data_IF_773670363485
#
_entry.id   IF_773670363485
#
_cell.length_a   1.000
_cell.length_b   1.000
_cell.length_c   1.000
_cell.angle_alpha   90.00
_cell.angle_beta   90.00
_cell.angle_gamma   90.00
#
_symmetry.space_group_name_H-M   'P 1'
#
loop_
_entity.id
_entity.type
_entity.pdbx_description
1 polymer ?
#
# COMPACT_ATOMS: atom_id res chain seq x y z
N UNK A 1 15.32 46.05 -90.01
CA UNK A 1 16.06 45.70 -88.59
C UNK A 1 14.83 45.46 -87.67
N UNK A 2 14.26 43.88 -87.52
CA UNK A 2 13.29 44.13 -86.44
C UNK A 2 13.53 43.40 -85.51
N UNK A 3 13.69 43.92 -84.02
CA UNK A 3 14.34 43.02 -82.69
C UNK A 3 12.77 42.07 -82.07
N UNK A 4 13.12 40.98 -82.43
CA UNK A 4 12.37 40.09 -81.61
C UNK A 4 12.63 40.84 -80.13
N UNK A 5 11.32 40.86 -79.10
CA UNK A 5 11.37 40.66 -78.19
C UNK A 5 11.29 39.12 -77.40
N UNK A 6 11.69 38.59 -76.66
CA UNK A 6 11.33 37.38 -75.96
C UNK A 6 10.97 37.59 -74.79
N UNK A 7 9.79 37.45 -74.58
CA UNK A 7 8.87 37.23 -73.01
C UNK A 7 9.04 35.92 -72.62
N UNK A 8 10.17 35.95 -71.66
CA UNK A 8 10.41 34.06 -70.69
C UNK A 8 9.44 34.43 -69.52
N UNK A 9 7.96 33.89 -69.70
CA UNK A 9 7.45 33.78 -68.82
C UNK A 9 7.67 32.75 -67.21
N UNK A 10 8.09 32.94 -66.13
CA UNK A 10 8.84 32.33 -65.45
C UNK A 10 7.30 31.73 -64.30
N UNK A 11 7.00 30.47 -64.50
CA UNK A 11 6.02 29.82 -63.94
C UNK A 11 6.08 29.72 -62.22
N UNK A 12 6.11 30.20 -61.18
CA UNK A 12 6.18 29.90 -60.12
C UNK A 12 5.35 29.02 -59.66
N UNK A 13 6.06 27.42 -59.41
CA UNK A 13 5.18 26.76 -58.79
C UNK A 13 5.40 26.74 -57.41
N UNK A 14 4.29 27.46 -56.82
CA UNK A 14 3.66 28.00 -55.42
C UNK A 14 3.45 25.94 -54.86
N UNK A 15 4.05 25.07 -54.76
CA UNK A 15 3.98 23.99 -53.84
C UNK A 15 3.05 24.35 -52.40
N UNK A 16 1.91 24.51 -52.28
CA UNK A 16 1.22 24.01 -51.14
C UNK A 16 1.19 22.89 -50.59
N UNK A 17 2.26 22.65 -49.75
CA UNK A 17 1.76 21.53 -48.60
C UNK A 17 0.90 21.30 -47.95
N UNK A 18 -0.06 20.61 -48.15
CA UNK A 18 -1.14 20.03 -47.35
C UNK A 18 -0.56 19.42 -46.50
N UNK A 19 -0.40 20.03 -45.43
CA UNK A 19 -0.50 19.20 -43.91
C UNK A 19 -1.83 18.82 -44.06
N UNK A 20 -1.75 17.39 -44.07
CA UNK A 20 -3.21 16.51 -43.63
C UNK A 20 -3.10 16.74 -41.75
N UNK A 21 -3.73 17.68 -41.57
CA UNK A 21 -3.89 17.58 -40.07
C UNK A 21 -4.74 16.07 -39.78
N UNK A 22 -4.17 15.36 -39.20
CA UNK A 22 -4.03 13.92 -38.39
C UNK A 22 -5.65 14.23 -37.12
N UNK A 23 -6.99 14.42 -37.86
CA UNK A 23 -8.01 13.82 -36.65
C UNK A 23 -7.71 12.94 -36.01
N UNK A 24 -7.84 12.83 -35.01
CA UNK A 24 -8.25 11.02 -34.02
C UNK A 24 -9.85 11.52 -33.28
N UNK A 25 -10.70 10.47 -33.33
CA UNK A 25 -11.91 10.34 -32.43
C UNK A 25 -11.57 9.62 -31.47
N UNK A 26 -11.86 10.41 -30.17
CA UNK A 26 -11.73 8.93 -29.21
C UNK A 26 -13.66 8.93 -28.60
N UNK A 27 -14.26 7.91 -28.36
CA UNK A 27 -15.71 7.68 -28.05
C UNK A 27 -15.36 7.53 -26.43
N UNK A 28 -16.13 7.91 -25.95
CA UNK A 28 -16.35 7.33 -24.26
C UNK A 28 -17.81 7.36 -24.07
N UNK A 29 -17.41 5.92 -23.94
CA UNK A 29 -19.08 5.01 -23.65
C UNK A 29 -18.78 5.23 -22.16
N UNK A 30 -20.27 6.21 -21.75
CA UNK A 30 -19.97 6.57 -19.93
C UNK A 30 -21.09 6.04 -19.72
N UNK A 31 -22.27 5.40 -20.72
CA UNK A 31 -23.23 4.51 -20.02
C UNK A 31 -22.46 3.09 -19.84
N UNK A 32 -21.55 2.39 -19.92
CA UNK A 32 -20.49 1.59 -19.57
C UNK A 32 -20.49 1.13 -18.35
N UNK A 33 -20.30 2.38 -17.61
CA UNK A 33 -19.19 2.66 -16.25
C UNK A 33 -20.45 1.72 -15.26
N UNK A 34 -19.62 0.58 -14.87
CA UNK A 34 -20.30 -0.30 -13.64
C UNK A 34 -19.94 0.04 -12.31
N UNK A 35 -18.45 -0.04 -12.21
CA UNK A 35 -17.61 -0.54 -11.23
C UNK A 35 -17.21 0.46 -10.53
N UNK A 36 -17.16 1.30 -9.10
CA UNK A 36 -16.64 2.00 -8.57
C UNK A 36 -14.73 1.54 -7.94
N UNK A 37 -14.14 2.62 -8.98
CA UNK A 37 -12.75 2.54 -7.87
C UNK A 37 -12.59 2.57 -6.79
N UNK A 38 -12.45 1.53 -5.76
CA UNK A 38 -12.42 1.96 -4.46
C UNK A 38 -11.31 2.65 -3.95
N UNK A 39 -11.39 3.80 -3.14
CA UNK A 39 -9.81 4.54 -2.95
C UNK A 39 -9.30 4.01 -2.17
N UNK A 40 -9.37 2.85 -1.17
CA UNK A 40 -8.92 2.28 -0.68
C UNK A 40 -7.56 1.36 -1.68
N UNK A 41 -7.49 1.11 -2.92
CA UNK A 41 -6.64 1.01 -3.77
C UNK A 41 -5.35 2.04 -4.19
N UNK A 42 -5.21 3.24 -3.49
CA UNK A 42 -4.33 4.03 -2.98
C UNK A 42 -4.05 3.96 -1.71
N UNK A 43 -4.20 2.75 -1.06
CA UNK A 43 -3.89 2.66 0.35
C UNK A 43 -2.14 2.80 0.37
N UNK A 44 -1.87 2.82 1.85
CA UNK A 44 -0.17 3.23 2.09
C UNK A 44 0.01 2.53 3.29
N UNK A 45 1.45 2.00 3.69
CA UNK A 45 1.52 1.07 4.58
C UNK A 45 3.13 1.90 5.20
N UNK A 46 2.65 1.64 6.41
CA UNK A 46 3.36 2.17 7.56
C UNK A 46 4.14 0.91 8.39
N UNK A 47 5.62 0.39 8.42
CA UNK A 47 6.21 -0.14 9.35
C UNK A 47 7.25 0.21 10.23
N UNK A 48 7.61 -0.28 11.35
CA UNK A 48 8.47 -0.45 11.88
C UNK A 48 9.75 -0.70 11.64
N UNK A 49 10.77 0.06 10.50
CA UNK A 49 11.20 -0.79 10.12
C UNK A 49 12.32 0.92 8.94
N UNK A 50 13.53 0.14 9.60
CA UNK A 50 14.39 1.75 8.99
C UNK A 50 13.94 2.82 9.47
N UNK A 51 13.91 4.12 8.79
CA UNK A 51 13.16 5.21 9.10
C UNK A 51 12.02 5.55 8.85
N UNK A 52 10.92 4.54 8.67
CA UNK A 52 10.17 4.66 7.97
C UNK A 52 8.98 5.58 9.34
N UNK A 53 9.20 4.84 10.40
CA UNK A 53 8.27 5.24 11.65
C UNK A 53 9.44 6.87 12.24
N UNK A 54 10.36 6.03 13.03
CA UNK A 54 11.28 7.54 13.71
C UNK A 54 11.76 7.98 12.23
N UNK A 55 12.01 9.54 12.51
CA UNK A 55 12.43 10.42 11.30
C UNK A 55 11.87 10.27 9.88
N UNK A 56 11.19 9.51 9.78
CA UNK A 56 10.25 9.58 8.80
C UNK A 56 9.14 10.26 8.78
N UNK A 57 7.80 9.58 9.30
CA UNK A 57 6.71 9.78 9.97
C UNK A 57 6.75 10.48 11.33
N UNK A 58 7.57 10.11 12.40
CA UNK A 58 7.42 10.33 13.59
C UNK A 58 8.95 11.24 14.22
N UNK A 59 9.19 12.40 14.93
CA UNK A 59 10.40 12.68 15.04
C UNK A 59 10.38 13.30 17.08
N UNK A 60 8.87 12.45 17.47
CA UNK A 60 8.59 13.26 18.92
C UNK A 60 8.67 14.88 19.23
N UNK A 61 7.49 15.30 19.65
CA UNK A 61 7.06 16.49 19.94
C UNK A 61 8.21 17.83 20.43
N UNK A 62 9.27 16.90 21.20
CA UNK A 62 10.64 18.00 21.17
C UNK A 62 11.59 18.53 20.09
N UNK A 63 11.15 17.37 19.35
CA UNK A 63 12.13 17.56 17.68
C UNK A 63 12.34 19.15 17.30
N UNK A 64 14.02 19.44 17.08
CA UNK A 64 14.09 20.25 16.31
C UNK A 64 13.90 20.51 14.53
N UNK A 65 13.53 19.22 14.58
CA UNK A 65 12.20 19.18 13.39
C UNK A 65 11.22 19.52 13.26
N UNK A 66 10.18 20.49 12.25
CA UNK A 66 9.35 20.93 12.12
C UNK A 66 8.31 19.74 12.42
N UNK A 67 7.46 19.54 13.52
CA UNK A 67 6.40 18.76 13.85
C UNK A 67 4.97 19.28 14.47
N UNK A 68 4.20 18.29 14.24
CA UNK A 68 2.67 19.21 14.86
C UNK A 68 2.35 17.42 15.47
N UNK A 69 2.51 18.14 17.20
CA UNK A 69 2.11 16.98 18.18
C UNK A 69 3.16 15.81 17.70
N UNK A 70 4.75 15.69 17.12
CA UNK A 70 5.69 14.92 17.16
C UNK A 70 5.66 14.34 15.64
N UNK A 71 4.54 14.16 14.74
CA UNK A 71 4.23 13.81 13.14
C UNK A 71 5.25 15.19 12.94
N UNK A 72 6.41 14.60 11.77
CA UNK A 72 7.12 15.75 10.95
C UNK A 72 5.96 16.60 9.97
N UNK A 73 6.02 17.80 10.11
CA UNK A 73 4.86 18.77 9.13
C UNK A 73 4.87 18.53 8.23
N UNK A 74 6.46 18.30 7.63
CA UNK A 74 6.08 18.38 6.23
C UNK A 74 5.82 17.01 5.50
N UNK A 75 5.89 15.88 6.07
CA UNK A 75 5.37 14.08 5.33
C UNK A 75 4.11 14.67 5.64
N UNK A 76 3.48 15.40 7.44
CA UNK A 76 2.34 15.46 7.30
C UNK A 76 1.24 15.90 6.04
N UNK A 77 1.68 17.31 6.24
CA UNK A 77 1.27 17.91 4.46
C UNK A 77 1.18 16.94 3.33
N UNK A 78 2.29 16.59 2.70
CA UNK A 78 2.08 15.54 1.53
C UNK A 78 1.48 14.72 2.05
N UNK A 79 1.15 13.78 2.85
CA UNK A 79 -0.14 12.87 2.82
C UNK A 79 -1.33 13.10 3.14
N UNK A 80 -1.65 14.88 3.70
CA UNK A 80 -2.95 15.21 3.91
C UNK A 80 -2.81 15.87 2.29
N UNK A 81 -1.98 16.20 1.24
CA UNK A 81 -2.76 16.52 -0.25
C UNK A 81 -2.67 15.54 -1.05
N UNK A 82 -2.30 13.68 -0.42
CA UNK A 82 -2.62 13.10 -1.47
C UNK A 82 -3.82 12.54 -1.21
N UNK A 83 -4.38 12.70 -0.26
CA UNK A 83 -5.62 12.41 0.49
C UNK A 83 -5.50 10.67 0.69
N UNK A 84 -4.83 10.52 1.52
CA UNK A 84 -4.41 9.08 1.74
C UNK A 84 -5.95 8.27 2.41
N UNK A 85 -6.14 7.46 1.64
CA UNK A 85 -7.42 6.97 2.21
C UNK A 85 -7.54 5.77 3.22
N UNK A 86 -6.52 5.23 3.11
CA UNK A 86 -6.41 4.11 4.61
C UNK A 86 -4.94 3.52 4.74
N UNK A 87 -4.12 3.47 5.77
CA UNK A 87 -3.02 3.34 6.45
C UNK A 87 -3.01 2.45 7.44
N UNK A 88 -1.81 1.06 6.82
CA UNK A 88 -1.77 0.25 7.54
C UNK A 88 -0.32 0.42 8.06
N UNK A 89 -0.80 -0.48 9.72
CA UNK A 89 0.42 -0.18 10.67
C UNK A 89 0.13 -1.23 11.84
N UNK A 90 1.20 -2.43 12.39
CA UNK A 90 2.44 -1.35 12.75
C UNK A 90 3.65 -2.46 11.84
N UNK A 91 3.17 -2.86 11.12
CA UNK A 91 4.11 -3.37 10.02
C UNK A 91 3.35 -4.86 9.60
N UNK A 92 4.62 -5.28 8.49
CA UNK A 92 4.18 -6.33 8.01
C UNK A 92 4.95 -7.42 8.80
N UNK A 93 6.24 -7.87 8.80
CA UNK A 93 6.67 -8.59 9.44
C UNK A 93 6.89 -8.43 10.70
N UNK A 94 7.33 -6.90 10.97
CA UNK A 94 7.33 -6.34 12.30
C UNK A 94 6.20 -7.00 13.28
N UNK A 95 4.99 -6.66 12.56
CA UNK A 95 3.65 -6.64 13.22
C UNK A 95 3.83 -8.27 14.44
N UNK A 96 4.20 -9.22 13.40
CA UNK A 96 4.45 -10.54 14.26
C UNK A 96 5.08 -10.90 15.33
N UNK A 97 5.87 -9.76 15.76
CA UNK A 97 6.58 -9.47 16.81
C UNK A 97 6.29 -8.37 17.76
N UNK A 98 5.17 -7.56 17.50
CA UNK A 98 4.92 -6.55 18.39
C UNK A 98 3.23 -6.65 18.81
N UNK A 99 4.03 -6.32 20.31
CA UNK A 99 3.37 -6.55 21.23
C UNK A 99 2.65 -5.28 21.82
N UNK A 100 1.53 -4.76 21.48
CA UNK A 100 0.71 -3.33 21.61
C UNK A 100 1.11 -2.83 22.78
N UNK A 101 0.85 -3.31 23.96
CA UNK A 101 0.85 -2.97 25.04
C UNK A 101 2.22 -2.15 25.38
N UNK A 102 3.01 -2.61 24.67
CA UNK A 102 4.49 -1.59 24.52
C UNK A 102 4.66 -0.30 24.53
N UNK A 103 3.57 -0.80 23.20
CA UNK A 103 3.15 1.11 22.81
C UNK A 103 2.36 1.81 23.39
N UNK A 104 2.11 1.88 24.76
CA UNK A 104 0.57 2.42 24.88
C UNK A 104 1.76 2.97 26.39
N UNK A 105 0.61 4.18 27.05
CA UNK A 105 0.84 4.82 28.57
C UNK A 105 2.05 5.69 27.97
N UNK A 106 2.78 6.32 29.10
CA UNK A 106 3.64 7.13 29.10
C UNK A 106 4.92 6.52 28.35
N UNK A 107 5.04 7.84 27.58
CA UNK A 107 6.81 7.55 26.93
C UNK A 107 7.64 6.44 27.28
N UNK A 108 8.11 7.69 28.23
CA UNK A 108 9.19 7.37 29.31
C UNK A 108 9.00 5.57 29.55
N UNK A 109 8.31 5.03 29.89
CA UNK A 109 7.89 4.16 30.97
C UNK A 109 7.79 2.63 29.61
N UNK A 110 7.62 2.95 28.53
CA UNK A 110 7.23 1.94 27.15
C UNK A 110 8.75 1.16 27.38
N UNK A 111 8.88 0.06 27.15
CA UNK A 111 9.84 -0.82 27.15
C UNK A 111 10.60 -0.77 25.59
N UNK A 112 11.94 -0.87 25.46
CA UNK A 112 12.70 -1.27 24.17
C UNK A 112 12.44 -2.34 23.55
N UNK A 113 12.18 -2.82 22.76
CA UNK A 113 12.66 -4.00 21.63
C UNK A 113 13.58 -3.87 20.70
N UNK A 114 13.80 -5.10 20.04
CA UNK A 114 15.26 -5.42 19.32
C UNK A 114 14.14 -5.70 18.35
N UNK A 115 14.50 -4.96 16.57
CA UNK A 115 13.49 -5.25 15.75
C UNK A 115 14.55 -6.48 15.21
N UNK A 116 13.82 -7.57 15.33
CA UNK A 116 14.50 -9.14 14.38
C UNK A 116 14.57 -8.73 13.11
N UNK A 117 13.21 -8.50 12.58
CA UNK A 117 13.33 -8.42 11.21
C UNK A 117 13.58 -8.04 10.65
N UNK A 118 13.80 -6.12 11.44
CA UNK A 118 14.76 -5.06 10.12
C UNK A 118 15.68 -4.55 11.01
N UNK A 119 16.92 -5.27 10.41
CA UNK A 119 18.38 -4.50 11.00
C UNK A 119 18.84 -4.57 12.63
N UNK A 120 18.18 -5.15 12.71
CA UNK A 120 18.44 -5.30 14.75
C UNK A 120 18.77 -4.40 15.53
N UNK A 121 17.81 -3.30 14.97
CA UNK A 121 17.51 -2.24 15.59
C UNK A 121 16.98 -1.99 16.79
N UNK A 122 17.20 -1.02 18.17
CA UNK A 122 16.21 -0.84 18.97
C UNK A 122 15.28 -0.14 18.73
N UNK A 123 13.88 -0.24 18.77
CA UNK A 123 12.64 0.29 18.68
C UNK A 123 12.39 0.84 20.08
N UNK A 124 12.53 1.99 20.06
CA UNK A 124 11.71 2.59 21.65
C UNK A 124 10.05 2.63 22.07
N UNK A 125 9.67 2.70 21.10
CA UNK A 125 7.69 2.34 21.27
C UNK A 125 7.25 3.67 21.43
N UNK A 126 7.94 4.79 20.94
CA UNK A 126 7.66 6.27 21.48
C UNK A 126 6.51 6.68 20.47
N UNK A 127 6.34 5.45 19.09
CA UNK A 127 5.34 5.63 18.00
C UNK A 127 4.39 4.46 18.63
N UNK A 128 3.43 4.35 18.97
CA UNK A 128 2.47 3.02 19.48
C UNK A 128 0.63 3.69 19.02
N UNK A 129 0.30 3.04 19.38
CA UNK A 129 -1.40 2.75 19.20
C UNK A 129 -2.05 4.11 19.33
N UNK A 130 -1.87 5.23 20.38
CA UNK A 130 -2.26 6.30 20.01
C UNK A 130 -1.68 7.06 19.38
N UNK A 131 -0.48 7.25 18.72
CA UNK A 131 -0.06 7.77 18.31
C UNK A 131 -0.40 7.88 16.41
N UNK A 132 -0.09 6.31 16.34
CA UNK A 132 -0.69 5.84 15.11
C UNK A 132 -2.46 6.63 14.59
N UNK A 133 -3.45 5.94 15.57
CA UNK A 133 -4.57 5.97 15.78
C UNK A 133 -4.88 7.93 15.50
N UNK A 134 -4.07 8.78 16.40
CA UNK A 134 -4.63 9.98 16.05
C UNK A 134 -4.01 10.47 14.75
N UNK A 135 -2.90 9.50 14.00
CA UNK A 135 -2.48 10.49 12.67
C UNK A 135 -3.37 10.16 11.69
N UNK A 136 -4.04 9.35 12.15
CA UNK A 136 -5.02 8.54 11.00
C UNK A 136 -6.06 9.50 10.57
N UNK A 137 -6.81 10.07 12.04
CA UNK A 137 -7.74 10.85 13.03
C UNK A 137 -7.16 12.39 11.86
N UNK A 138 -6.41 12.70 11.67
CA UNK A 138 -5.28 13.72 11.98
C UNK A 138 -5.53 13.85 9.94
N UNK A 139 -5.05 13.23 9.36
CA UNK A 139 -5.10 12.81 7.98
C UNK A 139 -6.94 12.59 7.37
N UNK A 140 -7.73 12.30 8.48
CA UNK A 140 -8.95 11.77 7.66
C UNK A 140 -8.99 10.47 6.63
N UNK A 141 -7.97 9.38 7.11
CA UNK A 141 -7.77 8.36 6.71
C UNK A 141 -8.49 7.43 7.56
N UNK A 142 -8.81 5.88 7.06
CA UNK A 142 -9.16 4.49 7.71
C UNK A 142 -7.99 4.39 8.66
N UNK A 143 -7.84 3.75 9.59
CA UNK A 143 -6.58 2.70 10.13
C UNK A 143 -6.75 1.41 9.76
N UNK A 144 -5.43 0.92 9.52
CA UNK A 144 -5.75 -0.30 9.03
C UNK A 144 -4.41 -1.02 10.07
N UNK A 145 -5.02 -2.06 10.80
CA UNK A 145 -4.11 -2.44 12.23
C UNK A 145 -3.77 -3.93 11.71
N UNK A 146 -2.49 -4.07 11.95
CA UNK A 146 -2.28 -5.81 11.19
C UNK A 146 -2.20 -6.16 12.95
N UNK A 147 -2.76 -6.87 13.27
CA UNK A 147 -2.61 -8.02 14.33
C UNK A 147 -1.23 -9.43 14.81
N UNK A 148 -0.96 -9.50 15.39
CA UNK A 148 0.18 -10.26 16.13
C UNK A 148 -0.61 -11.55 16.53
N UNK A 149 0.16 -12.25 14.65
CA UNK A 149 -0.70 -14.04 14.91
C UNK A 149 0.78 -15.13 15.01
N UNK A 150 1.75 -14.11 14.94
CA UNK A 150 2.91 -15.14 15.10
C UNK A 150 3.37 -15.39 16.25
N UNK A 151 4.02 -14.47 17.38
CA UNK A 151 4.38 -14.42 18.72
C UNK A 151 3.03 -14.18 19.46
N UNK A 152 2.06 -13.11 19.19
CA UNK A 152 1.26 -12.85 20.63
C UNK A 152 -0.10 -13.81 20.31
N UNK A 153 -0.95 -13.28 21.55
CA UNK A 153 -2.19 -14.61 21.90
C UNK A 153 -3.50 -13.69 21.39
N UNK A 154 -4.29 -14.68 20.87
CA UNK A 154 -5.74 -14.53 20.48
C UNK A 154 -6.21 -13.43 21.99
N UNK A 155 -6.01 -13.39 23.47
CA UNK A 155 -6.40 -12.62 24.17
C UNK A 155 -5.84 -10.79 24.25
N UNK A 156 -4.40 -11.13 23.53
CA UNK A 156 -3.93 -10.15 23.30
C UNK A 156 -4.19 -9.24 22.26
N UNK A 157 -4.74 -9.57 21.06
CA UNK A 157 -5.41 -9.07 20.16
C UNK A 157 -7.01 -8.63 20.13
N UNK A 158 -7.21 -9.80 20.89
CA UNK A 158 -8.88 -9.33 21.59
C UNK A 158 -8.72 -8.08 22.18
N UNK A 159 -7.81 -8.28 23.47
CA UNK A 159 -7.58 -6.59 24.38
C UNK A 159 -7.56 -5.43 23.63
N UNK A 160 -6.21 -5.72 22.78
CA UNK A 160 -6.15 -4.29 21.34
C UNK A 160 -7.21 -3.96 21.60
N UNK A 161 -8.01 -4.67 20.22
CA UNK A 161 -9.73 -4.55 19.80
C UNK A 161 -10.26 -3.74 20.61
N UNK A 162 -10.51 -4.44 21.74
CA UNK A 162 -11.76 -3.66 23.09
C UNK A 162 -11.17 -2.34 24.03
N UNK A 163 -9.64 -2.39 23.49
CA UNK A 163 -8.48 -0.79 24.10
C UNK A 163 -8.84 0.06 23.10
N UNK A 164 -8.96 -0.22 21.63
CA UNK A 164 -9.06 0.77 20.26
C UNK A 164 -10.35 1.47 20.47
N UNK A 165 -11.73 0.30 20.44
CA UNK A 165 -13.04 0.39 20.01
C UNK A 165 -13.87 0.45 20.91
N UNK A 166 -13.59 0.17 22.28
CA UNK A 166 -14.66 0.04 23.22
C UNK A 166 -14.92 0.94 24.10
N UNK A 167 -16.27 1.69 23.98
CA UNK A 167 -16.64 3.25 24.95
C UNK A 167 -17.43 2.49 26.47
N UNK A 168 -17.39 1.09 26.62
CA UNK A 168 -18.25 0.78 27.70
C UNK A 168 -17.22 0.80 28.88
N UNK A 169 -17.69 0.06 30.37
CA UNK A 169 -17.27 0.59 31.50
C UNK A 169 -15.91 -1.11 31.61
N UNK A 170 -15.18 -1.32 30.73
CA UNK A 170 -14.73 -2.27 30.75
C UNK A 170 -13.12 -2.01 30.71
N UNK A 171 -12.32 -3.23 31.23
CA UNK A 171 -10.88 -3.07 31.63
C UNK A 171 -10.10 -2.68 30.44
N UNK A 172 -10.17 -2.74 29.00
CA UNK A 172 -9.04 -1.98 28.46
C UNK A 172 -9.91 -0.72 27.86
N UNK A 173 -11.12 -0.44 27.82
CA UNK A 173 -11.46 1.07 27.33
C UNK A 173 -11.30 1.84 28.68
N UNK A 174 -11.38 1.37 29.68
CA UNK A 174 -10.72 2.15 30.98
C UNK A 174 -9.08 2.14 30.97
N UNK A 175 -8.03 1.00 30.29
CA UNK A 175 -6.96 1.94 30.43
C UNK A 175 -7.08 2.18 29.40
N UNK A 176 -7.68 2.58 27.82
CA UNK A 176 -7.00 3.84 27.31
C UNK A 176 -7.37 4.95 27.58
N UNK A 177 -9.09 5.59 28.90
CA UNK A 177 -8.96 6.41 29.39
C UNK A 177 -7.83 6.62 30.74
N UNK A 178 -7.40 6.20 31.06
CA UNK A 178 -5.95 6.05 32.28
C UNK A 178 -5.37 6.75 31.63
N UNK A 179 -4.67 6.33 30.11
CA UNK A 179 -3.58 6.44 28.93
C UNK A 179 -4.03 7.71 28.52
N UNK A 180 -4.94 8.39 28.73
CA UNK A 180 -5.20 9.91 28.24
C UNK A 180 -6.58 10.18 27.35
N UNK A 181 -6.71 8.94 27.08
CA UNK A 181 -7.74 8.80 25.37
C UNK A 181 -9.26 8.29 26.11
N UNK A 182 -9.89 9.48 26.21
CA UNK A 182 -11.29 9.09 26.52
C UNK A 182 -12.12 8.19 25.94
N UNK A 183 -12.50 9.17 24.01
CA UNK A 183 -13.20 7.99 23.21
C UNK A 183 -12.57 7.11 22.58
N UNK A 184 -13.24 6.23 22.10
CA UNK A 184 -12.68 5.35 21.28
C UNK A 184 -12.17 5.62 19.90
N UNK A 185 -11.85 5.07 19.16
CA UNK A 185 -11.46 5.11 17.77
C UNK A 185 -12.08 4.33 17.33
N UNK A 186 -12.83 4.66 15.98
CA UNK A 186 -13.14 3.63 14.80
C UNK A 186 -12.25 3.45 13.99
N UNK A 187 -11.85 1.95 14.11
CA UNK A 187 -11.05 1.15 13.47
C UNK A 187 -11.85 0.21 12.55
N UNK A 188 -11.71 0.37 11.50
CA UNK A 188 -12.15 -0.64 10.18
C UNK A 188 -11.69 -1.67 9.67
N UNK A 189 -10.51 -1.33 9.39
CA UNK A 189 -9.57 -2.98 8.83
C UNK A 189 -8.69 -3.31 9.77
N UNK A 190 -8.90 -4.63 10.06
CA UNK A 190 -8.12 -5.23 10.91
C UNK A 190 -7.30 -7.37 10.36
N UNK A 191 -6.09 -7.00 10.16
CA UNK A 191 -5.45 -7.38 9.74
C UNK A 191 -4.94 -9.15 10.68
N UNK A 192 -5.24 -9.91 10.62
CA UNK A 192 -5.20 -11.07 11.33
C UNK A 192 -3.94 -11.64 10.74
N UNK A 193 -3.13 -11.46 11.44
CA UNK A 193 -1.50 -11.98 10.78
C UNK A 193 -1.17 -10.98 9.79
N UNK A 194 0.35 -11.32 9.62
CA UNK A 194 0.82 -10.79 8.40
C UNK A 194 2.46 -11.78 7.44
N UNK A 195 2.31 -12.54 6.60
CA UNK A 195 2.99 -13.64 5.64
C UNK A 195 2.83 -14.53 6.79
N UNK A 196 2.22 -15.17 6.96
CA UNK A 196 2.28 -16.26 7.82
C UNK A 196 2.85 -17.44 7.45
N UNK A 197 3.23 -17.88 6.52
CA UNK A 197 3.87 -18.80 5.58
C UNK A 197 5.24 -18.20 5.72
N UNK A 198 5.61 -16.78 5.77
CA UNK A 198 7.02 -17.19 6.09
C UNK A 198 7.53 -16.09 7.43
N UNK A 199 7.48 -15.03 7.63
CA UNK A 199 8.03 -13.79 8.73
C UNK A 199 6.72 -13.90 9.98
N UNK A 200 5.99 -14.08 9.53
CA UNK A 200 4.81 -14.24 10.55
C UNK A 200 4.47 -15.55 10.85
N UNK A 201 5.26 -16.91 11.18
CA UNK A 201 5.57 -17.90 11.73
C UNK A 201 5.55 -19.21 10.74
N UNK A 202 6.21 -18.87 9.81
CA UNK A 202 6.39 -20.21 8.63
C UNK A 202 5.78 -21.61 8.82
N UNK A 203 4.19 -20.90 8.88
CA UNK A 203 3.06 -21.54 8.88
C UNK A 203 2.46 -22.73 7.92
N UNK A 204 1.31 -23.82 8.15
CA UNK A 204 0.53 -24.23 6.29
C UNK A 204 -0.40 -23.48 6.67
N UNK A 205 -0.82 -23.13 5.16
CA UNK A 205 -1.77 -22.88 5.06
C UNK A 205 -3.48 -23.29 5.67
N UNK A 206 -3.44 -24.33 6.39
CA UNK A 206 -4.42 -25.32 6.89
C UNK A 206 -4.28 -25.26 8.62
N UNK A 207 -3.11 -24.81 9.26
CA UNK A 207 -2.67 -24.35 10.54
C UNK A 207 -2.94 -22.82 10.23
N UNK A 208 -2.66 -21.85 9.53
CA UNK A 208 -3.19 -20.47 9.62
C UNK A 208 -4.91 -20.27 9.51
N UNK A 209 -4.90 -21.32 8.95
CA UNK A 209 -6.64 -20.83 8.64
C UNK A 209 -7.53 -21.78 10.16
N UNK A 210 -7.01 -22.30 10.61
CA UNK A 210 -7.59 -22.89 12.30
C UNK A 210 -7.12 -21.30 13.06
N UNK A 211 -5.83 -20.77 13.42
CA UNK A 211 -5.69 -20.17 13.92
C UNK A 211 -6.26 -18.86 13.45
N UNK A 212 -6.57 -18.30 11.91
CA UNK A 212 -7.63 -17.32 11.72
C UNK A 212 -8.78 -17.43 12.37
N UNK A 213 -9.10 -18.54 12.06
CA UNK A 213 -10.57 -19.06 12.71
C UNK A 213 -11.17 -18.34 14.23
N UNK A 214 -9.73 -18.83 15.11
CA UNK A 214 -9.70 -19.02 16.71
C UNK A 214 -9.59 -16.92 17.14
N UNK A 215 -8.52 -16.74 16.12
CA UNK A 215 -8.63 -14.95 16.66
C UNK A 215 -9.51 -14.01 16.15
N UNK A 216 -9.77 -14.52 14.83
CA UNK A 216 -11.02 -13.74 14.36
C UNK A 216 -12.69 -13.70 15.35
N UNK A 217 -12.75 -14.93 15.82
CA UNK A 217 -13.77 -15.45 17.01
C UNK A 217 -14.27 -13.91 18.12
N UNK A 218 -12.38 -14.36 18.31
CA UNK A 218 -12.39 -13.08 19.86
C UNK A 218 -12.01 -11.69 19.35
N UNK A 219 -12.46 -11.44 18.35
CA UNK A 219 -11.84 -9.96 17.68
C UNK A 219 -13.01 -9.46 17.69
N UNK A 220 -13.55 -9.65 18.47
CA UNK A 220 -15.46 -8.67 18.65
C UNK A 220 -15.77 -7.35 18.18
N UNK A 221 -16.86 -7.19 17.45
CA UNK A 221 -17.25 -5.56 17.45
C UNK A 221 -17.90 -5.14 18.74
N UNK A 222 -17.56 -3.47 18.81
CA UNK A 222 -17.50 -2.59 20.12
C UNK A 222 -18.27 -1.77 19.52
N UNK A 223 -19.32 -1.16 20.23
CA UNK A 223 -20.12 -0.10 20.16
C UNK A 223 -20.30 0.81 18.93
N UNK A 224 -20.71 -0.54 17.84
CA UNK A 224 -21.39 0.37 16.79
C UNK A 224 -19.71 0.35 15.66
N UNK A 225 -18.37 -0.10 16.20
CA UNK A 225 -17.61 0.14 15.33
C UNK A 225 -17.59 -1.93 15.05
N UNK A 226 -18.00 -1.48 13.85
CA UNK A 226 -17.68 -3.11 12.86
C UNK A 226 -16.41 -3.11 12.39
N UNK A 227 -15.94 -4.45 12.48
CA UNK A 227 -14.25 -4.88 12.18
C UNK A 227 -14.67 -5.22 10.77
N UNK A 228 -14.02 -4.81 9.52
CA UNK A 228 -13.35 -5.67 8.37
C UNK A 228 -12.19 -6.56 8.49
N UNK A 229 -12.41 -8.00 8.84
CA UNK A 229 -11.51 -8.53 8.89
C UNK A 229 -10.71 -9.20 8.03
N UNK A 230 -9.51 -9.08 7.65
CA UNK A 230 -8.35 -9.76 6.50
C UNK A 230 -7.76 -10.33 6.63
N UNK A 231 -7.55 -11.74 6.18
CA UNK A 231 -6.98 -13.05 6.58
C UNK A 231 -5.28 -12.69 6.01
N UNK A 232 -4.09 -13.04 6.29
CA UNK A 232 -2.85 -13.49 5.70
C UNK A 232 -3.33 -14.27 4.72
N UNK A 233 -3.03 -13.78 3.54
CA UNK A 233 -3.60 -13.93 2.27
C UNK A 233 -1.38 -14.60 1.68
N UNK A 234 -1.69 -15.03 0.56
CA UNK A 234 -0.41 -15.41 -0.30
C UNK A 234 0.70 -14.67 -0.63
N UNK A 235 1.39 -15.01 -0.95
CA UNK A 235 2.70 -14.43 -1.63
C UNK A 235 2.83 -14.72 -3.23
N UNK A 236 2.82 -14.01 -4.32
CA UNK A 236 2.95 -14.22 -5.87
C UNK A 236 1.93 -15.02 -5.91
N UNK A 237 3.07 -16.31 -6.57
CA UNK A 237 1.96 -17.33 -7.31
C UNK A 237 1.54 -18.61 -6.49
N UNK A 238 1.45 -18.26 -4.53
CA UNK A 238 1.26 -19.28 -3.98
C UNK A 238 -0.28 -19.86 -4.10
N UNK A 239 -1.29 -19.94 -4.89
CA UNK A 239 -2.68 -20.35 -5.22
C UNK A 239 -3.08 -21.19 -4.60
N UNK A 240 -2.37 -22.32 -3.97
CA UNK A 240 -2.65 -22.97 -3.21
C UNK A 240 -3.03 -22.82 -1.81
N UNK A 241 -2.30 -21.69 -0.69
CA UNK A 241 -2.59 -20.80 0.31
C UNK A 241 -3.64 -20.35 -0.26
N UNK A 242 -4.62 -19.37 -1.47
CA UNK A 242 -5.39 -19.00 -1.50
C UNK A 242 -6.99 -20.02 -1.65
N UNK A 243 -6.43 -21.11 -2.27
CA UNK A 243 -7.00 -22.24 -2.16
C UNK A 243 -7.36 -22.98 -0.97
N UNK A 244 -6.94 -23.02 0.27
CA UNK A 244 -7.03 -23.35 1.59
C UNK A 244 -7.99 -22.81 1.73
N UNK A 245 -7.38 -21.21 2.11
CA UNK A 245 -8.47 -20.24 2.78
C UNK A 245 -9.26 -19.96 2.50
N UNK A 246 -9.60 -19.84 0.95
CA UNK A 246 -11.12 -19.80 0.76
C UNK A 246 -12.56 -21.51 1.64
N UNK A 247 -11.29 -22.21 0.89
CA UNK A 247 -11.89 -23.71 1.35
C UNK A 247 -12.81 -23.85 3.07
N UNK A 248 -11.16 -23.40 3.84
CA UNK A 248 -11.56 -23.42 5.45
C UNK A 248 -12.09 -22.62 5.71
N UNK A 249 -12.13 -21.29 5.15
CA UNK A 249 -12.24 -20.25 6.01
C UNK A 249 -13.68 -19.42 5.47
N UNK A 250 -13.32 -19.34 4.34
CA UNK A 250 -14.70 -18.71 3.49
C UNK A 250 -15.02 -17.66 3.70
N UNK A 251 -16.52 -17.15 4.14
CA UNK A 251 -16.89 -16.04 4.62
C UNK A 251 -16.98 -15.52 5.65
N UNK A 252 -16.19 -16.23 6.40
CA UNK A 252 -15.84 -16.05 7.95
C UNK A 252 -15.22 -14.72 7.94
N UNK A 253 -14.05 -14.58 6.83
CA UNK A 253 -13.31 -13.17 6.29
C UNK A 253 -13.98 -12.13 5.65
N UNK A 254 -13.48 -11.22 5.81
CA UNK A 254 -13.93 -10.00 4.48
C UNK A 254 -13.24 -10.08 4.04
N UNK A 255 -12.15 -9.97 3.82
CA UNK A 255 -10.77 -9.63 2.69
C UNK A 255 -9.85 -11.05 3.00
N UNK A 256 -9.05 -11.24 1.93
CA UNK A 256 -8.10 -12.37 1.72
C UNK A 256 -7.09 -11.49 1.22
N UNK A 257 -5.51 -11.19 2.01
CA UNK A 257 -4.01 -10.86 1.74
C UNK A 257 -3.51 -10.95 0.81
N UNK A 258 -3.26 -10.56 -0.34
CA UNK A 258 -2.42 -11.00 -1.29
C UNK A 258 -0.66 -9.96 -1.36
N UNK A 259 0.09 -10.47 -1.40
CA UNK A 259 1.83 -9.23 -1.31
C UNK A 259 2.25 -9.98 -2.93
N UNK A 260 2.38 -9.36 -3.68
CA UNK A 260 3.38 -8.93 -5.12
C UNK A 260 4.35 -8.20 -5.05
N UNK A 261 5.48 -8.40 -5.16
CA UNK A 261 6.91 -7.42 -5.38
C UNK A 261 7.13 -7.17 -6.92
N UNK A 262 7.35 -6.08 -7.65
CA UNK A 262 8.15 -6.40 -8.96
C UNK A 262 9.81 -5.92 -8.25
N UNK A 263 10.25 -7.47 -8.35
CA UNK A 263 11.87 -8.14 -8.11
C UNK A 263 12.11 -9.07 -8.64
N UNK A 264 13.62 -8.79 -9.10
CA UNK A 264 13.91 -9.86 -10.05
C UNK A 264 14.47 -11.33 -9.20
N UNK A 265 14.05 -11.42 -8.01
CA UNK A 265 14.23 -12.63 -7.64
C UNK A 265 14.03 -12.58 -5.69
N UNK A 266 14.30 -13.39 -5.32
CA UNK A 266 14.34 -13.36 -3.68
C UNK A 266 15.44 -14.25 -3.46
N UNK A 267 17.10 -14.55 -4.09
CA UNK A 267 17.65 -14.62 -3.75
C UNK A 267 19.01 -14.43 -4.73
N UNK A 268 19.68 -13.84 -3.80
CA UNK A 268 20.84 -12.77 -4.48
C UNK A 268 21.12 -11.08 -4.48
N UNK A 269 21.54 -10.78 -5.76
CA UNK A 269 21.40 -8.75 -5.61
C UNK A 269 19.81 -9.01 -6.45
N UNK A 270 19.37 -8.02 -6.22
CA UNK A 270 17.93 -7.56 -6.39
C UNK A 270 17.73 -6.28 -7.77
N UNK A 271 19.10 -6.29 -8.36
CA UNK A 271 19.84 -4.80 -8.54
C UNK A 271 19.24 -3.26 -8.01
N UNK A 272 20.36 -2.26 -8.62
CA UNK A 272 20.52 -1.09 -8.45
C UNK A 272 18.91 -0.70 -8.50
N UNK A 273 18.60 0.35 -7.49
CA UNK A 273 17.38 1.19 -7.60
C UNK A 273 17.69 2.53 -8.82
N UNK A 274 19.18 2.56 -8.65
CA UNK A 274 19.68 3.77 -9.72
C UNK A 274 20.69 3.69 -11.15
N UNK A 275 20.87 2.81 -10.67
CA UNK A 275 22.25 2.14 -12.02
C UNK A 275 21.77 1.05 -12.34
N UNK A 276 21.01 1.51 -13.80
CA UNK A 276 20.13 0.30 -14.38
C UNK A 276 20.37 0.65 -15.98
N UNK A 277 20.34 -0.28 -16.61
CA UNK A 277 20.48 -0.34 -18.43
C UNK A 277 18.83 -0.36 -18.73
N UNK A 278 19.09 -0.26 -20.28
CA UNK A 278 17.38 -0.02 -20.73
C UNK A 278 16.63 -1.52 -20.71
N UNK A 279 17.95 -2.84 -21.21
CA UNK A 279 17.11 -4.06 -20.80
C UNK A 279 16.82 -4.06 -19.34
N UNK A 280 16.87 -3.60 -18.10
CA UNK A 280 16.60 -4.02 -16.64
C UNK A 280 15.57 -2.93 -16.59
N UNK A 281 15.14 -1.72 -17.21
CA UNK A 281 13.96 -1.05 -17.42
C UNK A 281 12.78 -1.88 -18.25
N UNK A 282 13.07 -2.50 -19.28
CA UNK A 282 12.20 -3.00 -19.66
C UNK A 282 11.71 -4.43 -19.02
N UNK A 283 12.60 -5.12 -19.11
CA UNK A 283 12.61 -6.54 -17.88
C UNK A 283 11.37 -5.92 -16.53
N UNK A 284 11.82 -4.47 -15.99
CA UNK A 284 10.80 -4.36 -14.76
C UNK A 284 9.33 -3.91 -15.15
N UNK A 285 9.40 -3.32 -16.37
CA UNK A 285 8.18 -3.24 -16.97
C UNK A 285 7.57 -4.55 -17.27
N UNK A 286 7.84 -5.40 -17.93
CA UNK A 286 6.92 -6.78 -18.09
C UNK A 286 6.83 -7.74 -17.08
N UNK A 287 7.93 -7.09 -15.73
CA UNK A 287 7.87 -8.29 -14.72
C UNK A 287 7.09 -7.64 -13.94
N UNK A 288 6.26 -6.02 -13.92
CA UNK A 288 5.56 -5.12 -13.17
C UNK A 288 4.01 -6.02 -13.40
N UNK A 289 3.87 -6.19 -15.29
CA UNK A 289 2.64 -6.92 -15.74
C UNK A 289 2.46 -7.92 -15.12
N UNK A 290 2.95 -8.88 -15.01
CA UNK A 290 2.87 -10.23 -14.53
C UNK A 290 1.69 -10.08 -13.05
N UNK A 291 1.56 -8.94 -12.33
CA UNK A 291 1.09 -8.79 -11.24
C UNK A 291 -0.73 -8.74 -11.72
N UNK A 292 -0.87 -8.55 -13.15
CA UNK A 292 -2.24 -8.58 -13.93
C UNK A 292 -2.61 -10.63 -13.57
N UNK A 293 -1.99 -11.45 -14.28
CA UNK A 293 -2.25 -12.65 -14.56
C UNK A 293 -2.01 -13.43 -12.87
N UNK A 294 -1.42 -12.55 -11.99
CA UNK A 294 -1.61 -13.49 -10.36
C UNK A 294 -2.94 -12.99 -9.82
N UNK A 295 -3.41 -11.35 -9.67
CA UNK A 295 -4.73 -10.93 -9.37
C UNK A 295 -5.95 -11.96 -10.07
N UNK A 296 -5.82 -12.18 -11.39
CA UNK A 296 -6.84 -12.94 -12.19
C UNK A 296 -7.09 -14.09 -11.69
N UNK A 297 -5.97 -15.01 -10.98
CA UNK A 297 -5.73 -16.41 -11.10
C UNK A 297 -5.87 -16.28 -9.77
N UNK A 298 -5.64 -15.60 -8.41
CA UNK A 298 -6.57 -15.52 -7.28
C UNK A 298 -7.76 -15.64 -7.38
N UNK A 299 -8.21 -14.38 -8.15
CA UNK A 299 -9.79 -13.85 -8.06
C UNK A 299 -10.91 -15.49 -8.83
N UNK A 300 -9.69 -16.13 -9.60
CA UNK A 300 -10.14 -16.92 -10.08
C UNK A 300 -10.86 -18.32 -8.96
N UNK A 301 -9.64 -18.57 -8.52
CA UNK A 301 -10.10 -19.38 -7.55
C UNK A 301 -11.21 -18.92 -6.54
N UNK A 302 -11.01 -17.44 -6.29
CA UNK A 302 -12.06 -17.39 -5.00
C UNK A 302 -13.44 -17.33 -5.28
N UNK A 303 -13.90 -17.44 -6.71
CA UNK A 303 -14.58 -17.26 -7.41
C UNK A 303 -16.00 -18.51 -7.45
N UNK A 304 -14.39 -19.69 -7.67
CA UNK A 304 -15.10 -20.76 -7.12
C UNK A 304 -15.55 -21.16 -5.64
N UNK A 305 -15.20 -20.77 -5.19
CA UNK A 305 -15.85 -20.61 -3.41
C UNK A 305 -16.81 -19.47 -2.96
N UNK A 306 -16.77 -18.40 -3.59
CA UNK A 306 -17.44 -17.20 -3.56
C UNK A 306 -17.52 -16.78 -4.78
N UNK A 307 -19.12 -16.92 -5.63
CA UNK A 307 -19.20 -16.13 -6.60
C UNK A 307 -20.00 -15.04 -6.49
N UNK A 308 -20.15 -14.81 -5.28
CA UNK A 308 -20.82 -13.13 -5.16
C UNK A 308 -20.00 -12.04 -4.69
N UNK A 309 -18.51 -12.66 -4.39
CA UNK A 309 -17.56 -11.60 -4.30
C UNK A 309 -17.82 -11.18 -3.16
N UNK A 310 -18.26 -12.10 -1.69
CA UNK A 310 -18.19 -11.05 -0.49
C UNK A 310 -16.76 -11.37 0.10
N UNK A 311 -16.06 -11.93 -0.37
CA UNK A 311 -14.53 -12.04 0.52
C UNK A 311 -14.14 -11.18 -0.82
N UNK A 312 -13.43 -9.77 0.02
CA UNK A 312 -12.38 -9.64 -1.22
C UNK A 312 -11.39 -9.81 -1.07
N UNK A 313 -10.23 -9.43 -2.72
CA UNK A 313 -8.88 -9.44 -2.44
C UNK A 313 -8.37 -8.29 -2.00
N UNK A 314 -7.18 -8.11 -1.21
CA UNK A 314 -6.82 -7.08 -0.66
C UNK A 314 -5.41 -7.35 -1.11
N UNK A 315 -4.93 -6.56 -1.73
CA UNK A 315 -3.10 -6.42 -2.39
C UNK A 315 -2.53 -5.46 -1.48
N UNK A 316 -2.27 -5.71 0.61
CA UNK A 316 -1.87 -5.03 0.88
C UNK A 316 0.00 -5.01 1.23
N UNK A 317 0.46 -5.18 0.39
CA UNK A 317 1.43 -4.87 -0.08
C UNK A 317 2.25 -5.53 -1.76
N UNK A 318 2.49 -4.47 -1.78
CA UNK A 318 3.23 -4.13 -3.20
C UNK A 318 4.18 -3.14 -3.62
N UNK A 319 4.98 -3.14 -4.93
CA UNK A 319 5.89 -2.04 -4.88
C UNK A 319 6.82 -2.76 -6.15
N UNK A 320 8.25 -1.88 -5.88
CA UNK A 320 9.52 -2.37 -6.25
C UNK A 320 10.34 -2.85 -4.97
N UNK A 321 11.17 -3.94 -5.32
CA UNK A 321 12.18 -3.82 -4.38
C UNK A 321 13.72 -4.38 -5.17
N UNK A 322 14.36 -3.43 -5.21
CA UNK A 322 15.67 -3.89 -5.06
C UNK A 322 16.90 -3.58 -3.91
N UNK A 323 18.19 -3.43 -4.11
CA UNK A 323 19.16 -3.95 -3.31
C UNK A 323 19.19 -2.32 -2.69
N UNK A 324 19.67 -2.58 -0.97
CA UNK A 324 19.31 -1.30 -0.52
C UNK A 324 20.56 -0.17 -1.06
N UNK A 325 20.19 1.02 -0.74
CA UNK A 325 21.48 1.97 -1.24
C UNK A 325 22.74 1.90 -0.37
N UNK A 326 23.78 1.82 -1.03
CA UNK A 326 25.36 1.93 -0.36
C UNK A 326 25.24 2.66 0.61
N UNK A 327 25.82 2.28 1.58
CA UNK A 327 25.90 2.92 3.11
C UNK A 327 24.72 2.79 4.24
N UNK A 328 23.84 2.48 3.55
CA UNK A 328 22.53 2.49 4.87
C UNK A 328 22.91 0.91 5.40
N UNK A 329 21.72 1.25 6.75
CA UNK A 329 22.16 -0.10 7.04
C UNK A 329 21.45 -1.21 6.90
N UNK A 330 21.74 -1.80 7.00
CA UNK A 330 21.27 -3.68 6.01
C UNK A 330 19.93 -3.97 6.91
N UNK A 331 19.36 -4.32 6.32
CA UNK A 331 17.17 -4.41 6.51
C UNK A 331 16.72 -3.38 6.96
N UNK A 332 17.42 -2.35 6.20
CA UNK A 332 16.22 -0.95 6.68
C UNK A 332 15.42 -1.15 5.21
N UNK A 333 15.96 -1.43 4.02
CA UNK A 333 15.74 -1.52 2.76
C UNK A 333 15.39 -0.25 2.37
N UNK A 334 16.05 0.77 2.68
CA UNK A 334 16.39 2.09 1.69
C UNK A 334 16.70 1.99 0.47
N UNK A 335 15.91 2.52 -0.55
CA UNK A 335 16.20 2.55 -1.76
C UNK A 335 15.99 3.57 -2.02
N UNK A 336 16.80 4.42 -3.03
CA UNK A 336 15.67 5.50 -3.85
C UNK A 336 15.03 5.30 -4.88
N UNK A 337 14.34 6.07 -5.10
CA UNK A 337 13.36 5.76 -6.19
C UNK A 337 13.61 6.72 -7.52
N UNK A 338 12.96 6.22 -8.64
CA UNK A 338 13.39 6.46 -10.07
C UNK A 338 11.98 7.09 -10.64
N UNK A 339 11.89 7.32 -12.15
CA UNK A 339 10.93 7.45 -12.99
C UNK A 339 10.83 5.88 -13.15
N UNK A 340 11.18 4.56 -13.06
CA UNK A 340 11.30 3.75 -13.13
C UNK A 340 10.21 3.42 -12.24
N UNK A 341 10.65 3.50 -10.77
CA UNK A 341 9.55 2.86 -10.14
C UNK A 341 7.90 3.86 -10.01
N UNK A 342 8.19 5.09 -10.88
CA UNK A 342 6.93 5.46 -10.54
C UNK A 342 6.21 4.67 -12.39
N UNK A 343 6.59 4.46 -12.83
CA UNK A 343 6.09 3.33 -14.24
C UNK A 343 5.41 2.49 -13.30
N UNK A 344 6.14 1.54 -13.06
CA UNK A 344 5.58 0.64 -12.08
C UNK A 344 4.32 1.03 -10.92
N UNK A 345 4.00 1.89 -10.32
CA UNK A 345 3.09 2.53 -10.08
C UNK A 345 2.14 2.72 -10.46
N UNK A 346 2.16 3.39 -11.60
CA UNK A 346 0.92 3.58 -12.62
C UNK A 346 0.65 2.62 -13.27
N UNK A 347 1.42 1.65 -13.78
CA UNK A 347 0.73 0.53 -14.24
C UNK A 347 0.12 -0.48 -13.76
N UNK A 348 0.89 -0.34 -12.61
CA UNK A 348 0.49 -1.73 -11.55
C UNK A 348 -1.50 -0.97 -10.82
N UNK A 349 -1.40 0.54 -10.53
CA UNK A 349 -2.68 1.32 -10.44
C UNK A 349 -3.95 1.17 -11.55
N UNK A 350 -3.52 1.22 -13.09
CA UNK A 350 -4.42 0.67 -14.25
C UNK A 350 -4.40 -0.86 -13.96
N UNK A 351 -3.53 -1.56 -14.09
CA UNK A 351 -4.24 -3.09 -13.92
C UNK A 351 -5.18 -3.04 -12.56
N UNK A 352 -5.17 -2.46 -11.59
CA UNK A 352 -6.18 -2.34 -10.20
C UNK A 352 -7.35 -1.99 -10.33
N UNK A 353 -7.37 -1.04 -11.14
CA UNK A 353 -8.77 -0.77 -11.43
C UNK A 353 -9.51 -1.69 -12.49
N UNK A 354 -8.59 -2.64 -13.12
CA UNK A 354 -10.11 -3.59 -13.58
C UNK A 354 -10.15 -4.98 -13.28
N UNK A 355 -9.97 -5.07 -12.05
CA UNK A 355 -10.08 -6.20 -10.81
C UNK A 355 -11.20 -5.29 -9.35
N UNK A 356 -11.80 -4.28 -9.86
CA UNK A 356 -12.74 -3.63 -8.63
C UNK A 356 -13.47 -4.01 -7.81
N UNK A 357 -13.94 -4.91 -8.69
CA UNK A 357 -14.89 -6.02 -8.55
C UNK A 357 -14.80 -6.72 -7.36
N UNK A 358 -13.60 -7.53 -7.69
CA UNK A 358 -13.11 -7.99 -6.17
C UNK A 358 -11.74 -7.85 -5.27
N UNK A 359 -10.93 -7.10 -6.16
CA UNK A 359 -9.84 -5.84 -5.80
C UNK A 359 -10.21 -5.05 -4.60
N UNK A 360 -10.63 -4.67 -3.40
CA UNK A 360 -11.18 -3.59 -2.96
C UNK A 360 -10.17 -2.69 -2.34
N UNK A 361 -8.56 -2.67 -2.20
CA UNK A 361 -7.63 -2.34 -0.98
C UNK A 361 -6.10 -2.54 -1.96
N UNK A 362 -5.43 -1.64 -1.93
CA UNK A 362 -4.07 -1.96 -2.27
C UNK A 362 -3.25 -0.95 -1.39
N UNK A 363 -2.26 -1.65 -0.97
CA UNK A 363 -0.99 -0.60 0.28
C UNK A 363 0.10 -0.62 -0.87
N UNK A 364 0.61 0.58 -1.16
CA UNK A 364 2.02 0.65 -1.58
C UNK A 364 2.91 0.38 -0.26
N UNK A 365 4.02 -0.16 -0.77
CA UNK A 365 5.40 -0.59 0.58
C UNK A 365 6.28 0.41 -0.28
N UNK A 366 6.80 1.49 0.61
CA UNK A 366 5.93 2.06 1.71
C UNK A 366 5.94 3.38 1.83
N UNK A 367 5.41 3.77 2.72
CA UNK A 367 4.66 5.36 3.11
C UNK A 367 5.73 6.19 3.06
N UNK A 368 7.03 6.07 3.59
CA UNK A 368 8.48 7.09 4.05
C UNK A 368 9.23 5.85 4.09
N UNK A 369 10.87 6.27 3.30
CA UNK A 369 11.99 6.02 3.51
C UNK A 369 12.49 4.65 2.99
N UNK A 370 11.50 3.41 2.52
CA UNK A 370 11.17 1.74 2.66
C UNK A 370 10.93 1.84 1.36
N UNK A 371 11.75 0.66 0.57
CA UNK A 371 10.87 0.37 -0.49
C UNK A 371 10.38 1.91 -1.74
N UNK A 372 9.44 1.30 -2.51
CA UNK A 372 9.04 1.84 -3.28
C UNK A 372 8.55 3.38 -2.81
N UNK A 373 8.79 4.11 -1.61
CA UNK A 373 8.68 4.78 -1.04
C UNK A 373 7.94 6.17 -1.83
N UNK A 374 6.25 6.81 -0.80
CA UNK A 374 6.60 8.36 -1.36
C UNK A 374 7.14 9.44 -0.81
N UNK A 375 7.94 9.56 -0.16
CA UNK A 375 8.40 10.52 0.78
C UNK A 375 9.79 9.70 0.93
N UNK A 376 10.90 10.35 0.96
CA UNK A 376 12.57 10.39 1.61
C UNK A 376 12.71 11.87 2.20
N UNK A 377 13.03 10.87 3.78
CA UNK A 377 13.82 11.75 4.23
C UNK A 377 15.33 11.83 4.91
N UNK A 378 15.94 13.44 5.52
CA UNK A 378 17.23 12.46 5.87
C UNK A 378 17.44 14.24 6.89
N UNK A 379 17.48 13.94 8.29
CA UNK A 379 17.65 15.25 9.11
C UNK A 379 16.35 15.93 9.29
N UNK A 380 16.53 17.05 8.33
CA UNK A 380 15.45 18.27 8.30
C UNK A 380 14.99 18.31 6.76
N UNK A 381 15.43 17.40 6.05
CA UNK A 381 15.53 17.32 4.53
C UNK A 381 14.28 16.51 4.66
N UNK A 382 13.31 16.95 3.23
CA UNK A 382 11.85 16.39 2.51
C UNK A 382 12.57 16.32 0.84
N UNK A 383 12.28 15.06 0.49
CA UNK A 383 12.06 15.07 -1.10
C UNK A 383 10.87 14.01 -1.00
N UNK A 384 9.78 15.05 -2.63
CA UNK A 384 8.77 13.65 -3.02
C UNK A 384 9.52 12.91 -3.81
N UNK A 385 9.15 11.74 -4.04
CA UNK A 385 9.39 10.80 -5.36
C UNK A 385 8.25 10.77 -6.47
N UNK A 386 9.49 10.04 -7.67
CA UNK A 386 8.75 10.08 -8.85
C UNK A 386 7.06 9.08 -8.35
N UNK A 387 7.17 8.09 -7.48
CA UNK A 387 6.15 7.80 -7.11
C UNK A 387 4.67 8.62 -6.24
N UNK A 388 5.19 9.58 -5.25
CA UNK A 388 4.21 10.50 -5.32
C UNK A 388 3.68 11.10 -6.06
N UNK A 389 4.36 12.08 -7.06
CA UNK A 389 3.67 12.10 -8.53
C UNK A 389 2.58 11.34 -9.00
N UNK A 390 2.75 10.14 -9.11
CA UNK A 390 1.69 9.07 -9.78
C UNK A 390 0.46 9.10 -9.20
N UNK A 391 1.26 8.83 -7.68
CA UNK A 391 -0.23 8.64 -6.74
C UNK A 391 -1.40 10.04 -6.46
N UNK A 392 -0.35 11.50 -6.37
CA UNK A 392 -1.00 12.77 -6.53
C UNK A 392 -1.95 12.75 -8.07
N UNK A 393 -1.43 12.74 -8.73
CA UNK A 393 -2.18 12.53 -10.13
C UNK A 393 -3.34 11.43 -10.30
N UNK A 394 -3.23 10.63 -10.07
CA UNK A 394 -4.25 9.48 -9.91
C UNK A 394 -5.13 9.69 -8.56
N UNK A 395 -5.12 10.52 -7.60
CA UNK A 395 -6.27 10.65 -6.41
C UNK A 395 -7.46 10.97 -6.96
N UNK A 396 -7.56 11.82 -8.31
CA UNK A 396 -8.89 11.94 -8.79
C UNK A 396 -9.72 10.47 -9.28
N UNK A 397 -9.04 9.35 -9.11
CA UNK A 397 -9.65 8.01 -9.52
C UNK A 397 -10.06 7.62 -8.63
N UNK A 398 -9.92 8.16 -6.64
CA UNK A 398 -10.60 7.83 -5.50
C UNK A 398 -12.14 7.67 -6.13
N UNK A 399 -12.71 6.41 -5.82
CA UNK A 399 -14.27 6.88 -5.68
C UNK A 399 -14.96 6.97 -7.01
N UNK A 400 -14.08 7.36 -8.45
CA UNK A 400 -14.51 7.42 -9.14
C UNK A 400 -15.30 6.09 -10.06
N UNK A 401 -16.11 6.27 -10.84
CA UNK A 401 -16.51 4.77 -11.91
C UNK A 401 -15.67 4.64 -12.99
N UNK A 402 -15.31 3.42 -13.04
CA UNK A 402 -14.27 2.44 -13.95
C UNK A 402 -15.05 2.78 -15.03
N UNK A 403 -14.72 3.15 -16.30
CA UNK A 403 -15.22 3.33 -18.12
C UNK A 403 -14.29 2.15 -18.65
N UNK A 404 -14.75 1.25 -18.96
CA UNK A 404 -13.88 -0.10 -19.65
C UNK A 404 -13.47 0.68 -21.09
N UNK A 405 -12.74 1.13 -21.16
CA UNK A 405 -12.55 2.20 -22.48
C UNK A 405 -11.27 1.09 -23.20
N UNK A 406 -11.39 0.55 -24.53
CA UNK A 406 -11.02 -0.13 -25.32
C UNK A 406 -10.68 1.17 -26.11
N UNK A 407 -9.17 1.90 -26.43
CA UNK A 407 -8.90 2.82 -27.93
C UNK A 407 -8.36 1.43 -28.90
N UNK A 408 -9.50 1.47 -29.82
CA UNK A 408 -8.80 1.31 -31.37
C UNK A 408 -8.13 2.07 -32.22
N UNK A 409 -7.16 1.60 -31.79
CA UNK A 409 -6.03 2.19 -33.21
C UNK A 409 -6.64 1.66 -34.45
N UNK A 410 -7.01 2.42 -35.47
CA UNK A 410 -6.95 1.55 -36.82
C UNK A 410 -5.59 2.02 -37.31
N UNK A 411 -4.82 0.61 -37.95
CA UNK A 411 -3.60 1.11 -38.57
C UNK A 411 -4.15 1.97 -39.52
N UNK A 412 -3.26 2.86 -40.16
CA UNK A 412 -3.30 4.10 -40.96
C UNK A 412 -2.10 3.34 -42.16
#
# INVERSE_FOLDING_TARGET
MKAKLLVSTAFLAASVSLSAQKSATITVHADQGKEIIPKEIYGQFAEHLGTCIYGGLWVGENSDIPNIKGYRTDVFNALKDLQVPVLRWPGGCFADEYHWMDGIGPKENRPKMVNNNWGGTIEDNSFGTHEFLNLCEMLGCEPYISGNVGSGTVEELAKWVEYMTSEGDSPMANLRRKNGRDKAWKVKYLGVGNESWGCGGSMRPEYYADLYRRYSTYCRNYDGNNLYKIASGASDYDYNWTKVLMDRVGARMNGLSLHYYTVTGWSGSKGSATQFNTEDYYWTMGKCREIEDVIKKHCAIMDQYDPQKNVALILDEWGTWWDEEPGTIKGHLYQQNTLRDAFVASLSLDIFHKYTDRLKMANIAQIVNVLQSMILTKGKEMVLTPTYYVFKMYKVHQDATYLPCLLYTSPS
#
